data_IF_492037332992
#
_entry.id   IF_492037332992
#
_cell.length_a   1.000
_cell.length_b   1.000
_cell.length_c   1.000
_cell.angle_alpha   90.00
_cell.angle_beta   90.00
_cell.angle_gamma   90.00
#
_symmetry.space_group_name_H-M   'P 1'
#
loop_
_entity.id
_entity.type
_entity.pdbx_description
1 polymer ?
#
# COMPACT_ATOMS: atom_id res chain seq x y z
N UNK A 1 38.10 -10.24 12.84
CA UNK A 1 37.29 -8.82 12.84
C UNK A 1 35.79 -9.42 12.91
N UNK A 2 35.14 -9.52 13.95
CA UNK A 2 33.51 -9.12 13.45
C UNK A 2 33.71 -7.64 13.85
N UNK A 3 33.27 -7.33 12.48
CA UNK A 3 32.34 -5.70 12.64
C UNK A 3 31.13 -6.19 13.17
N UNK A 4 31.14 -5.98 14.54
CA UNK A 4 29.60 -4.94 15.22
C UNK A 4 29.12 -4.23 14.76
N UNK A 5 28.63 -4.51 13.58
CA UNK A 5 27.28 -3.83 12.93
C UNK A 5 25.99 -3.96 14.05
N UNK A 6 25.86 -2.63 14.83
CA UNK A 6 24.57 -2.55 15.19
C UNK A 6 23.49 -3.36 14.04
N UNK A 7 22.95 -4.05 15.08
CA UNK A 7 21.56 -4.73 14.02
C UNK A 7 20.61 -3.78 13.21
N UNK A 8 20.47 -3.31 12.12
CA UNK A 8 19.33 -2.53 11.19
C UNK A 8 18.19 -2.64 11.89
N UNK A 9 17.67 -1.73 12.01
CA UNK A 9 16.18 -1.73 12.16
C UNK A 9 15.37 -2.09 11.20
N UNK A 10 14.58 -3.16 11.63
CA UNK A 10 13.47 -3.51 10.84
C UNK A 10 12.04 -3.49 11.67
N UNK A 11 11.35 -3.09 10.78
CA UNK A 11 9.92 -1.99 11.30
C UNK A 11 8.64 -3.19 10.57
N UNK A 12 7.84 -3.36 11.55
CA UNK A 12 6.41 -4.02 10.93
C UNK A 12 5.59 -2.94 11.45
N UNK A 13 4.80 -3.00 10.73
CA UNK A 13 3.49 -1.59 10.72
C UNK A 13 2.30 -2.18 10.75
N UNK A 14 1.21 -2.67 11.87
CA UNK A 14 0.37 -3.16 11.35
C UNK A 14 -0.39 -1.91 11.55
N UNK A 15 -1.80 -2.18 10.57
CA UNK A 15 -3.08 -1.04 10.77
C UNK A 15 -4.47 -1.41 10.45
N UNK A 16 -5.35 -1.19 11.18
CA UNK A 16 -7.15 -1.68 11.45
C UNK A 16 -7.53 -0.83 10.54
N UNK A 17 -6.53 0.12 10.02
CA UNK A 17 -7.48 1.53 9.50
C UNK A 17 -8.52 2.63 10.55
N UNK A 18 -9.49 3.59 9.71
CA UNK A 18 -9.91 4.22 10.98
C UNK A 18 -11.23 3.77 10.92
N UNK A 19 -12.47 3.73 10.05
CA UNK A 19 -13.43 3.12 9.58
C UNK A 19 -13.85 2.02 10.56
N UNK A 20 -13.86 1.00 10.45
CA UNK A 20 -14.38 -0.58 10.33
C UNK A 20 -13.10 -0.79 12.04
N UNK A 21 -13.59 -1.57 13.15
CA UNK A 21 -13.01 -2.30 14.14
C UNK A 21 -12.27 -3.43 13.53
N UNK A 22 -11.33 -4.29 13.66
CA UNK A 22 -10.62 -5.16 13.29
C UNK A 22 -9.90 -6.01 14.38
N UNK A 23 -10.36 -6.53 15.37
CA UNK A 23 -10.06 -6.47 16.86
C UNK A 23 -8.93 -8.39 16.44
N UNK A 24 -10.09 -9.10 15.42
CA UNK A 24 -9.07 -10.31 14.88
C UNK A 24 -8.26 -10.21 14.38
N UNK A 25 -7.77 -8.94 13.65
CA UNK A 25 -6.23 -8.65 13.27
C UNK A 25 -5.25 -8.74 14.12
N UNK A 26 -6.52 -7.63 15.05
CA UNK A 26 -4.66 -7.68 16.32
C UNK A 26 -4.44 -8.50 17.03
N UNK A 27 -5.69 -9.13 17.47
CA UNK A 27 -5.51 -10.53 18.02
C UNK A 27 -4.44 -11.69 17.53
N UNK A 28 -4.18 -11.60 15.99
CA UNK A 28 -3.49 -12.50 15.60
C UNK A 28 -2.26 -11.84 15.13
N UNK A 29 -2.12 -10.82 15.19
CA UNK A 29 -0.56 -10.22 15.13
C UNK A 29 0.05 -9.95 16.69
N UNK A 30 -0.45 -10.05 17.53
CA UNK A 30 -0.45 -10.49 18.91
C UNK A 30 -0.44 -11.52 19.59
N UNK A 31 -0.26 -12.52 19.08
CA UNK A 31 -0.24 -14.06 19.15
C UNK A 31 0.46 -14.21 18.83
N UNK A 32 1.38 -15.33 19.95
CA UNK A 32 3.04 -16.10 20.05
C UNK A 32 3.19 -16.26 18.25
N UNK A 33 3.06 -16.59 18.04
CA UNK A 33 3.26 -17.67 16.79
C UNK A 33 3.31 -16.36 15.50
N UNK A 34 3.28 -15.20 15.68
CA UNK A 34 3.53 -14.30 14.91
C UNK A 34 3.96 -13.71 15.64
N UNK A 35 4.38 -13.26 16.99
CA UNK A 35 5.36 -12.46 17.49
C UNK A 35 6.73 -13.51 17.35
N UNK A 36 6.87 -14.50 17.87
CA UNK A 36 7.99 -15.56 17.38
C UNK A 36 8.48 -15.45 15.81
N UNK A 37 7.62 -15.69 14.97
CA UNK A 37 7.93 -14.86 13.16
C UNK A 37 8.41 -14.00 13.24
N UNK A 38 8.07 -12.64 13.73
CA UNK A 38 8.87 -11.53 14.07
C UNK A 38 9.98 -11.41 14.15
N UNK A 39 10.27 -11.78 15.11
CA UNK A 39 11.46 -12.54 16.31
C UNK A 39 12.47 -13.10 15.12
N UNK A 40 12.09 -14.27 14.49
CA UNK A 40 12.89 -15.04 13.65
C UNK A 40 12.78 -14.64 12.74
N UNK A 41 12.43 -14.08 11.88
CA UNK A 41 12.85 -12.60 10.79
C UNK A 41 13.62 -11.79 11.31
N UNK A 42 14.11 -11.34 12.31
CA UNK A 42 15.14 -10.12 12.41
C UNK A 42 13.95 -9.10 12.46
N UNK A 43 12.59 -8.78 12.69
CA UNK A 43 12.08 -7.61 13.14
C UNK A 43 12.75 -7.17 14.43
N UNK A 44 12.78 -5.73 14.78
CA UNK A 44 13.31 -5.23 15.55
C UNK A 44 12.09 -3.90 16.22
N UNK A 45 11.54 -3.79 15.39
CA UNK A 45 9.99 -2.64 15.91
C UNK A 45 8.64 -3.65 15.20
N UNK A 46 7.84 -3.33 16.12
CA UNK A 46 6.39 -3.74 15.51
C UNK A 46 5.32 -2.22 16.59
N UNK A 47 4.49 -2.05 15.48
CA UNK A 47 3.98 -0.67 15.25
C UNK A 47 2.76 -1.26 15.01
N UNK A 48 1.78 -0.90 16.47
CA UNK A 48 0.27 -1.05 15.89
C UNK A 48 -1.06 -0.17 16.07
N UNK A 49 -1.34 0.14 14.65
CA UNK A 49 -2.17 0.94 15.02
C UNK A 49 -3.59 0.52 15.07
N UNK A 50 -3.91 1.03 16.67
CA UNK A 50 -5.33 -0.25 16.77
C UNK A 50 -6.49 1.14 16.64
N UNK A 51 -6.40 2.76 16.41
CA UNK A 51 -7.11 3.39 16.46
C UNK A 51 -7.92 4.08 17.96
N UNK A 52 -9.28 3.76 17.94
CA UNK A 52 -10.21 3.11 19.24
C UNK A 52 -10.45 2.81 20.33
N UNK A 53 -9.88 1.18 19.67
CA UNK A 53 -9.06 0.19 20.81
C UNK A 53 -8.34 0.16 21.53
N UNK A 54 -7.25 1.32 21.01
CA UNK A 54 -5.83 1.27 22.19
C UNK A 54 -6.10 1.61 23.05
N UNK A 55 -6.85 2.03 24.21
CA UNK A 55 -6.92 1.99 25.79
C UNK A 55 -6.77 1.10 26.16
N UNK A 56 -7.71 0.05 25.70
CA UNK A 56 -7.76 -1.09 25.78
C UNK A 56 -6.58 -1.96 25.82
N UNK A 57 -6.33 -2.03 24.41
CA UNK A 57 -5.00 -2.44 23.65
C UNK A 57 -3.57 -2.56 24.41
N UNK A 58 -3.78 -1.35 24.87
CA UNK A 58 -2.43 -0.81 25.37
C UNK A 58 -2.44 -1.36 26.89
N UNK A 59 -3.08 -1.13 27.56
CA UNK A 59 -3.22 -1.50 28.90
C UNK A 59 -3.22 -3.58 29.57
N UNK A 60 -4.20 -3.91 28.72
CA UNK A 60 -4.28 -5.79 28.97
C UNK A 60 -3.14 -6.06 28.24
N UNK A 61 -3.18 -5.81 27.21
CA UNK A 61 -2.51 -6.56 25.97
C UNK A 61 -0.96 -7.02 25.85
N UNK A 62 -0.30 -5.02 25.51
CA UNK A 62 0.99 -4.55 25.43
C UNK A 62 1.42 -5.23 26.79
N UNK A 63 1.42 -4.60 27.79
CA UNK A 63 2.18 -5.07 29.13
C UNK A 63 2.37 -5.92 29.25
N UNK A 64 1.83 -7.45 28.92
CA UNK A 64 2.50 -8.79 29.01
C UNK A 64 3.09 -9.32 28.08
N UNK A 65 3.21 -8.49 27.06
CA UNK A 65 3.77 -9.28 25.85
C UNK A 65 5.55 -8.03 25.90
N UNK A 66 5.44 -7.13 25.89
CA UNK A 66 6.59 -6.33 26.17
C UNK A 66 7.86 -6.58 26.66
N UNK A 67 7.19 -7.39 28.37
CA UNK A 67 8.03 -8.06 28.84
C UNK A 67 8.48 -9.55 28.77
N UNK A 68 7.52 -10.32 27.85
CA UNK A 68 8.38 -11.58 27.36
C UNK A 68 9.18 -11.05 26.04
N UNK A 69 9.44 -10.13 25.08
CA UNK A 69 9.82 -10.12 23.63
C UNK A 69 10.62 -8.64 24.02
N UNK A 70 11.73 -8.92 24.82
CA UNK A 70 12.96 -7.69 25.11
C UNK A 70 13.54 -7.45 23.58
N UNK A 71 13.77 -8.23 22.77
CA UNK A 71 14.17 -7.72 21.59
C UNK A 71 13.46 -7.29 20.41
N UNK A 72 11.87 -6.82 20.88
CA UNK A 72 11.06 -6.42 19.80
C UNK A 72 10.59 -5.37 20.27
N UNK A 73 10.55 -4.14 19.81
CA UNK A 73 9.96 -2.93 20.41
C UNK A 73 8.53 -3.03 20.10
N UNK A 74 7.54 -3.05 20.80
CA UNK A 74 6.34 -3.09 20.30
C UNK A 74 5.51 -2.26 20.75
N UNK A 75 5.32 -0.81 20.31
CA UNK A 75 4.47 0.09 20.05
C UNK A 75 2.85 -0.02 19.46
N UNK A 76 1.96 0.65 20.28
CA UNK A 76 0.79 0.98 19.42
C UNK A 76 0.33 2.49 19.59
N UNK A 77 -0.52 2.84 18.82
CA UNK A 77 -0.66 4.25 18.83
C UNK A 77 -2.23 4.34 18.25
N UNK A 78 -3.48 5.21 18.48
CA UNK A 78 -4.47 5.59 18.11
C UNK A 78 -4.41 6.09 16.14
N UNK A 79 -5.41 6.84 15.98
CA UNK A 79 -5.36 6.76 14.67
C UNK A 79 -4.81 8.35 14.15
N UNK A 80 -3.94 8.43 13.05
CA UNK A 80 -3.26 9.30 12.92
C UNK A 80 -3.92 10.09 11.40
N UNK A 81 -3.66 11.34 11.28
CA UNK A 81 -3.94 11.85 9.99
C UNK A 81 -3.32 11.74 9.26
N UNK A 82 -2.10 11.40 9.25
CA UNK A 82 -0.43 10.97 7.97
C UNK A 82 -0.07 9.85 8.83
N UNK A 83 -0.52 8.90 8.39
CA UNK A 83 0.08 7.36 8.45
C UNK A 83 1.42 6.97 7.63
N UNK A 84 2.00 8.18 6.75
CA UNK A 84 3.02 7.79 5.83
C UNK A 84 4.39 8.06 6.60
N UNK A 85 4.31 8.78 7.64
CA UNK A 85 5.61 8.94 8.45
C UNK A 85 6.01 7.82 9.36
N UNK A 86 4.75 6.61 9.83
CA UNK A 86 4.99 5.39 9.80
C UNK A 86 5.51 4.49 9.12
N UNK A 87 4.97 4.52 7.71
CA UNK A 87 5.01 3.74 6.31
C UNK A 87 6.43 4.01 6.03
N UNK A 88 6.92 5.11 6.36
CA UNK A 88 8.23 5.78 5.71
C UNK A 88 9.39 4.76 6.79
N UNK A 89 8.98 4.50 8.21
CA UNK A 89 9.80 3.83 8.75
C UNK A 89 9.61 2.50 8.73
N UNK A 90 9.08 1.95 7.64
CA UNK A 90 9.14 0.41 6.71
C UNK A 90 9.97 0.70 5.83
N UNK A 91 10.45 1.72 5.49
CA UNK A 91 11.28 1.81 4.45
C UNK A 91 12.88 1.61 4.63
N UNK A 92 13.45 0.88 3.67
CA UNK A 92 15.00 -0.01 3.66
C UNK A 92 15.56 1.98 3.49
N UNK A 93 16.46 1.64 4.41
CA UNK A 93 17.15 3.32 4.44
C UNK A 93 18.81 2.69 4.96
N UNK A 94 20.06 2.71 3.76
CA UNK A 94 21.23 1.89 3.67
C UNK A 94 22.09 2.72 4.91
N UNK A 95 22.63 1.76 5.97
CA UNK A 95 23.31 1.52 6.88
C UNK A 95 22.66 2.05 8.54
N UNK A 96 21.04 1.77 8.11
CA UNK A 96 20.21 2.47 9.20
C UNK A 96 19.03 1.54 9.79
N UNK A 97 17.88 0.82 8.50
CA UNK A 97 16.92 0.44 8.32
C UNK A 97 16.88 -0.24 7.37
N UNK A 98 16.71 -2.31 7.31
CA UNK A 98 16.01 -2.95 6.46
C UNK A 98 14.76 -2.55 6.06
N UNK A 99 14.19 -3.05 4.74
CA UNK A 99 13.24 -3.20 4.16
C UNK A 99 12.11 -3.63 5.65
N UNK A 100 11.14 -3.15 5.96
CA UNK A 100 9.91 -3.51 6.85
C UNK A 100 8.69 -3.76 5.79
N UNK A 101 7.86 -4.27 6.91
CA UNK A 101 6.34 -4.18 5.80
C UNK A 101 5.67 -3.92 6.83
N UNK A 102 4.33 -3.74 6.13
CA UNK A 102 3.10 -2.58 6.29
C UNK A 102 1.67 -3.99 6.32
N UNK A 103 1.50 -4.12 7.20
CA UNK A 103 0.10 -5.34 7.14
C UNK A 103 -1.36 -4.25 7.53
N UNK A 104 -1.84 -4.16 6.53
CA UNK A 104 -3.22 -3.49 6.81
C UNK A 104 -4.38 -4.55 6.66
N UNK A 105 -5.29 -4.09 6.77
CA UNK A 105 -7.11 -4.16 6.54
C UNK A 105 -6.69 -3.71 4.78
N UNK A 106 -7.94 -4.40 4.33
CA UNK A 106 -8.23 -3.73 3.16
C UNK A 106 -9.05 -2.65 2.62
N UNK A 107 -8.02 -1.45 3.64
CA UNK A 107 -8.86 0.03 3.29
C UNK A 107 -8.26 0.62 2.38
N UNK A 108 -8.68 0.81 1.34
CA UNK A 108 -8.19 1.50 0.30
C UNK A 108 -7.40 2.79 0.44
N UNK A 109 -7.58 3.43 1.78
CA UNK A 109 -6.75 4.56 1.58
C UNK A 109 -5.41 4.05 1.77
N UNK A 110 -5.13 3.24 3.15
CA UNK A 110 -3.92 2.87 3.91
C UNK A 110 -3.38 2.12 2.28
N UNK A 111 -3.79 1.17 1.44
CA UNK A 111 -3.16 0.63 0.67
C UNK A 111 -2.78 1.80 -0.60
N UNK A 112 -3.08 2.84 -0.58
CA UNK A 112 -2.80 3.91 -1.75
C UNK A 112 -1.45 4.70 -1.01
N UNK A 113 -1.70 4.58 0.31
CA UNK A 113 -0.67 5.43 0.86
C UNK A 113 0.37 4.65 0.97
N UNK A 114 0.39 3.65 0.98
CA UNK A 114 1.88 2.48 0.87
C UNK A 114 2.00 2.28 -0.06
N UNK A 115 1.47 2.16 -1.60
CA UNK A 115 2.24 1.82 -2.45
C UNK A 115 2.60 3.84 -3.02
N UNK A 116 2.16 4.47 -2.99
CA UNK A 116 2.92 5.88 -2.63
C UNK A 116 4.18 6.10 -2.32
N UNK A 117 4.32 5.57 -1.11
CA UNK A 117 5.40 5.13 0.00
C UNK A 117 6.89 4.27 -0.81
N UNK A 118 6.12 3.78 -1.38
CA UNK A 118 6.53 2.38 -2.13
C UNK A 118 7.55 1.51 -0.90
N UNK A 119 6.51 0.72 0.30
CA UNK A 119 6.58 0.18 1.23
C UNK A 119 6.18 -1.40 0.68
N UNK A 120 6.74 -2.65 1.12
CA UNK A 120 6.10 -3.98 0.99
C UNK A 120 4.55 -3.92 1.80
N UNK A 121 3.54 -4.46 1.20
CA UNK A 121 1.88 -4.27 1.76
C UNK A 121 1.56 -5.85 1.79
N UNK A 122 1.34 -5.99 2.78
CA UNK A 122 0.38 -7.35 3.47
C UNK A 122 -1.02 -6.91 3.51
N UNK A 123 -2.07 -7.07 2.38
CA UNK A 123 -3.30 -7.30 2.54
C UNK A 123 -4.06 -7.88 3.12
N UNK A 124 -4.81 -7.97 3.98
CA UNK A 124 -5.52 -8.97 5.16
C UNK A 124 -7.06 -8.15 4.78
N UNK A 125 -7.70 -8.76 4.50
CA UNK A 125 -9.33 -8.46 4.50
C UNK A 125 -9.99 -8.42 5.45
N UNK A 126 -11.15 -8.47 5.94
CA UNK A 126 -11.74 -8.88 7.02
C UNK A 126 -13.07 -9.57 6.64
N UNK A 127 -12.91 -10.85 6.98
CA UNK A 127 -13.84 -12.07 6.39
C UNK A 127 -15.51 -11.63 7.07
N UNK A 128 -15.47 -10.73 8.26
CA UNK A 128 -16.67 -10.32 8.92
C UNK A 128 -17.32 -9.63 8.31
N UNK A 129 -16.91 -8.66 7.33
CA UNK A 129 -17.54 -7.56 6.65
C UNK A 129 -18.21 -7.88 5.42
N UNK A 130 -19.58 -7.90 4.88
CA UNK A 130 -20.11 -8.37 4.19
C UNK A 130 -19.78 -7.83 2.43
N UNK A 131 -18.53 -7.27 2.83
CA UNK A 131 -17.72 -6.92 1.07
C UNK A 131 -17.07 -7.78 0.82
N UNK A 132 -17.52 -8.10 -0.16
CA UNK A 132 -16.33 -9.51 -1.01
C UNK A 132 -15.55 -8.66 -1.70
N UNK A 133 -15.68 -6.77 -2.17
CA UNK A 133 -14.34 -6.24 -2.47
C UNK A 133 -13.44 -5.52 -2.02
N UNK A 134 -13.24 -6.12 -0.41
CA UNK A 134 -12.20 -6.26 0.02
C UNK A 134 -10.92 -7.32 -0.32
N UNK A 135 -11.61 -8.42 -0.76
CA UNK A 135 -10.87 -9.86 -0.97
C UNK A 135 -10.49 -9.54 -2.43
N UNK A 136 -11.03 -8.91 -3.46
CA UNK A 136 -11.03 -8.54 -4.89
C UNK A 136 -9.99 -7.51 -4.79
N UNK A 137 -10.00 -6.64 -4.02
CA UNK A 137 -8.93 -5.18 -3.47
C UNK A 137 -7.87 -6.07 -3.59
N UNK A 138 -7.71 -7.29 -2.27
CA UNK A 138 -6.07 -7.85 -2.34
C UNK A 138 -5.76 -8.89 -2.95
N UNK A 139 -6.63 -9.57 -4.31
CA UNK A 139 -6.26 -10.14 -5.17
C UNK A 139 -5.28 -9.24 -6.06
N UNK A 140 -6.22 -7.79 -6.51
CA UNK A 140 -5.53 -7.27 -7.01
C UNK A 140 -4.27 -6.67 -6.92
N UNK A 141 -3.95 -6.28 -6.05
CA UNK A 141 -3.08 -5.62 -5.42
C UNK A 141 -1.95 -6.76 -5.27
N UNK A 142 -2.17 -8.31 -5.52
CA UNK A 142 -0.89 -9.32 -5.41
C UNK A 142 -1.01 -9.65 -6.60
N UNK A 143 -1.93 -9.52 -7.41
CA UNK A 143 -1.46 -9.65 -9.02
C UNK A 143 -1.10 -8.85 -9.92
N UNK A 144 -1.23 -7.39 -9.35
CA UNK A 144 0.18 -6.35 -9.72
C UNK A 144 1.01 -6.39 -9.15
N UNK A 145 1.16 -7.35 -8.07
CA UNK A 145 2.73 -6.84 -7.28
C UNK A 145 2.89 -6.08 -6.33
N UNK A 146 2.37 -5.31 -5.81
CA UNK A 146 2.27 -4.02 -5.25
C UNK A 146 2.41 -5.00 -3.90
N UNK A 147 1.86 -6.04 -3.27
CA UNK A 147 1.92 -6.54 -2.01
C UNK A 147 1.50 -8.09 -2.17
N UNK A 148 1.82 -8.28 -1.12
CA UNK A 148 0.61 -10.01 -0.88
C UNK A 148 -0.37 -10.08 -0.55
N UNK A 149 -1.64 -10.77 -0.98
CA UNK A 149 -2.85 -11.38 -0.15
C UNK A 149 -2.48 -12.44 1.04
N UNK A 150 -3.13 -11.68 1.96
CA UNK A 150 -2.84 -12.36 3.59
C UNK A 150 -4.49 -12.28 3.99
N UNK A 151 -4.26 -13.88 4.59
CA UNK A 151 -5.51 -14.72 5.18
C UNK A 151 -4.95 -14.57 6.67
N UNK A 152 -6.84 -14.57 7.39
CA UNK A 152 -6.61 -14.19 9.10
C UNK A 152 -6.37 -15.54 9.15
N UNK A 153 -5.33 -15.25 10.34
CA UNK A 153 -4.80 -17.20 10.70
C UNK A 153 -3.59 -17.40 10.64
N UNK A 154 -3.38 -16.97 9.01
CA UNK A 154 -2.19 -17.43 8.23
C UNK A 154 -1.30 -15.70 7.88
N UNK A 155 -1.12 -15.11 8.50
CA UNK A 155 -0.08 -13.57 8.48
C UNK A 155 1.14 -13.73 8.54
N UNK A 156 1.87 -14.65 9.18
CA UNK A 156 2.39 -15.68 8.47
C UNK A 156 3.08 -15.89 8.11
N UNK A 157 2.57 -16.49 7.33
CA UNK A 157 2.81 -17.04 5.84
C UNK A 157 2.94 -15.96 4.42
N UNK A 158 1.71 -15.13 4.69
CA UNK A 158 1.89 -14.13 3.94
C UNK A 158 3.23 -13.13 3.81
N UNK A 159 3.45 -12.97 5.15
CA UNK A 159 5.12 -11.89 4.86
C UNK A 159 6.05 -12.77 4.56
N UNK A 160 5.96 -14.41 5.02
CA UNK A 160 7.49 -14.90 4.19
C UNK A 160 7.20 -15.44 2.67
N UNK A 161 6.34 -15.00 2.18
CA UNK A 161 5.97 -15.05 0.78
C UNK A 161 6.21 -13.49 -0.01
N UNK A 162 6.15 -12.70 0.87
CA UNK A 162 6.28 -11.07 0.71
C UNK A 162 7.44 -10.90 -0.11
N UNK A 163 8.33 -11.20 0.21
CA UNK A 163 9.92 -10.97 -0.48
C UNK A 163 9.76 -11.39 -1.60
N UNK A 164 9.62 -12.78 -1.65
CA UNK A 164 9.52 -13.73 -3.03
C UNK A 164 8.59 -12.61 -4.50
N UNK A 165 7.10 -12.28 -3.77
CA UNK A 165 6.55 -11.52 -4.66
C UNK A 165 7.07 -10.13 -5.21
N UNK A 166 7.74 -9.24 -4.18
CA UNK A 166 8.35 -8.16 -5.00
C UNK A 166 9.85 -8.10 -5.36
N UNK A 167 10.40 -9.40 -5.69
CA UNK A 167 11.59 -9.59 -6.73
C UNK A 167 10.56 -10.01 -7.88
N UNK A 168 9.90 -10.46 -8.49
CA UNK A 168 8.88 -10.84 -8.98
C UNK A 168 8.84 -9.90 -9.65
N UNK A 169 8.33 -8.67 -9.12
CA UNK A 169 7.93 -7.37 -9.55
C UNK A 169 9.28 -6.16 -10.41
N UNK A 170 10.41 -6.76 -9.17
CA UNK A 170 11.26 -5.92 -9.56
C UNK A 170 12.15 -6.22 -11.07
N UNK A 171 12.01 -7.27 -11.19
CA UNK A 171 12.07 -8.39 -12.50
C UNK A 171 11.12 -7.75 -13.83
N UNK A 172 10.04 -8.03 -13.42
CA UNK A 172 8.70 -7.05 -14.06
C UNK A 172 8.96 -6.28 -14.86
N UNK A 173 9.82 -4.77 -14.36
CA UNK A 173 9.15 -3.66 -14.33
C UNK A 173 11.19 -3.14 -14.18
N UNK A 174 12.08 -4.37 -14.90
CA UNK A 174 13.09 -3.83 -14.88
C UNK A 174 13.21 -2.37 -16.35
N UNK A 175 13.92 -1.03 -15.36
CA UNK A 175 14.12 -0.04 -17.09
C UNK A 175 14.97 -0.56 -17.68
N UNK A 176 14.65 -0.43 -19.29
CA UNK A 176 15.39 -0.99 -20.04
C UNK A 176 16.55 -0.19 -20.09
N UNK A 177 17.85 -0.90 -19.97
CA UNK A 177 19.18 -0.15 -20.27
C UNK A 177 19.13 1.17 -21.00
N UNK A 178 19.08 2.34 -21.22
CA UNK A 178 19.46 2.64 -22.37
C UNK A 178 20.79 2.50 -22.16
N UNK A 179 21.40 2.18 -23.30
CA UNK A 179 22.57 2.32 -23.86
C UNK A 179 23.39 3.48 -23.25
N UNK A 180 24.06 3.77 -22.86
CA UNK A 180 24.99 5.25 -22.80
C UNK A 180 26.10 4.56 -23.29
N UNK A 181 26.14 4.46 -24.47
CA UNK A 181 27.26 4.69 -25.81
C UNK A 181 27.64 5.85 -25.54
N UNK A 182 28.43 6.44 -25.32
CA UNK A 182 29.27 7.92 -25.65
C UNK A 182 28.54 8.26 -26.94
N UNK A 183 27.29 9.24 -26.62
CA UNK A 183 27.08 10.06 -27.92
C UNK A 183 28.03 10.68 -28.67
N UNK A 184 28.74 10.20 -29.88
CA UNK A 184 29.20 10.37 -30.81
C UNK A 184 28.42 11.36 -31.81
N UNK A 185 27.99 12.00 -32.05
CA UNK A 185 27.53 13.46 -32.37
C UNK A 185 26.04 13.13 -32.80
N UNK A 186 25.21 12.96 -32.07
CA UNK A 186 23.56 12.82 -32.20
C UNK A 186 23.13 14.18 -31.87
N UNK A 187 23.05 15.19 -32.98
CA UNK A 187 22.25 16.08 -32.56
C UNK A 187 21.30 16.60 -31.65
N UNK A 188 20.96 17.07 -30.50
CA UNK A 188 20.03 17.23 -29.55
C UNK A 188 18.92 17.41 -29.81
N UNK A 189 18.00 16.36 -29.95
CA UNK A 189 16.70 16.47 -30.44
C UNK A 189 16.09 17.69 -29.73
N UNK A 190 15.49 18.38 -30.08
CA UNK A 190 15.16 19.66 -29.61
C UNK A 190 13.84 19.73 -29.41
N UNK A 191 13.31 18.68 -28.72
CA UNK A 191 12.30 18.10 -28.61
C UNK A 191 11.35 19.78 -27.98
N UNK A 192 10.72 19.95 -27.99
CA UNK A 192 9.80 21.20 -27.40
C UNK A 192 8.10 20.93 -26.63
N UNK A 193 8.54 20.19 -25.66
CA UNK A 193 7.53 19.57 -24.41
C UNK A 193 6.59 20.43 -24.88
N UNK A 194 6.42 21.57 -25.25
CA UNK A 194 5.10 22.71 -24.76
C UNK A 194 4.18 22.58 -26.74
N UNK A 195 4.87 22.29 -27.29
CA UNK A 195 4.56 21.61 -28.87
C UNK A 195 3.96 20.61 -28.62
N UNK A 196 4.45 19.52 -28.29
CA UNK A 196 4.08 17.84 -28.07
C UNK A 196 2.45 17.91 -27.11
N UNK A 197 2.83 18.82 -25.77
CA UNK A 197 1.28 19.16 -25.51
C UNK A 197 0.13 19.77 -26.16
N UNK A 198 0.76 20.55 -26.71
CA UNK A 198 -0.74 21.46 -27.36
C UNK A 198 -0.95 20.31 -28.43
N UNK A 199 -0.54 19.91 -29.39
CA UNK A 199 -1.19 18.84 -30.34
C UNK A 199 -1.86 17.42 -29.98
N UNK A 200 -1.43 17.11 -28.59
CA UNK A 200 -2.08 16.34 -27.84
C UNK A 200 -3.58 16.86 -26.98
N UNK A 201 -3.61 18.18 -26.64
CA UNK A 201 -4.22 18.76 -26.41
C UNK A 201 -5.60 19.44 -27.40
N UNK A 202 -4.98 19.34 -28.71
CA UNK A 202 -5.67 19.77 -29.73
C UNK A 202 -7.02 18.40 -30.38
N UNK A 203 -6.44 17.27 -29.74
CA UNK A 203 -7.12 15.99 -30.09
C UNK A 203 -7.99 15.67 -29.49
N UNK A 204 -8.04 16.99 -27.83
CA UNK A 204 -9.25 16.50 -26.97
C UNK A 204 -10.67 18.07 -27.35
N UNK A 205 -9.79 18.34 -28.12
CA UNK A 205 -10.80 20.01 -28.06
C UNK A 205 -11.79 19.47 -29.62
N UNK A 206 -11.49 18.62 -30.17
CA UNK A 206 -12.28 17.89 -31.29
C UNK A 206 -13.19 17.42 -30.79
N UNK A 207 -13.45 16.85 -29.83
CA UNK A 207 -14.39 15.44 -28.96
C UNK A 207 -14.80 16.23 -28.31
N UNK A 208 -15.49 17.44 -27.84
CA UNK A 208 -16.56 17.86 -27.01
C UNK A 208 -18.03 17.40 -27.82
N UNK A 209 -19.06 16.80 -26.96
CA UNK A 209 -19.98 16.31 -27.06
C UNK A 209 -20.81 17.60 -27.37
N UNK A 210 -21.79 17.51 -28.28
CA UNK A 210 -22.53 19.17 -28.73
C UNK A 210 -23.02 19.99 -27.83
N UNK A 211 -23.01 21.02 -27.54
CA UNK A 211 -23.52 22.08 -26.73
C UNK A 211 -24.85 21.85 -26.61
N UNK A 212 -25.84 21.44 -25.70
CA UNK A 212 -27.41 21.46 -25.53
C UNK A 212 -27.90 22.93 -25.93
N UNK A 213 -28.13 22.89 -27.26
CA UNK A 213 -29.02 24.73 -27.93
C UNK A 213 -29.89 24.95 -27.38
N UNK A 214 -29.67 26.20 -26.18
CA UNK A 214 -30.37 26.79 -25.55
C UNK A 214 -30.88 27.74 -25.80
N UNK A 215 -32.67 27.62 -26.45
CA UNK A 215 -33.29 28.80 -26.98
C UNK A 215 -33.60 30.10 -26.17
N UNK A 216 -33.84 31.19 -26.82
CA UNK A 216 -34.13 32.37 -25.97
C UNK A 216 -34.86 32.19 -25.02
N UNK A 217 -36.22 31.61 -24.95
CA UNK A 217 -37.18 30.91 -23.99
C UNK A 217 -36.84 29.90 -22.91
N UNK A 218 -36.32 29.85 -21.83
CA UNK A 218 -34.96 28.84 -21.37
C UNK A 218 -36.26 28.08 -20.60
N UNK A 219 -36.70 26.79 -21.97
CA UNK A 219 -37.57 25.78 -21.35
C UNK A 219 -36.38 24.70 -21.89
N UNK A 220 -35.40 23.83 -21.09
CA UNK A 220 -34.83 22.69 -21.67
C UNK A 220 -36.15 21.65 -22.10
N UNK A 221 -36.26 21.19 -22.86
CA UNK A 221 -36.59 19.60 -23.47
C UNK A 221 -35.71 18.50 -22.75
N UNK A 222 -36.03 18.02 -22.25
CA UNK A 222 -35.83 16.45 -21.94
C UNK A 222 -35.88 15.58 -23.30
N UNK A 223 -34.86 15.32 -24.09
CA UNK A 223 -34.79 14.39 -24.85
C UNK A 223 -34.55 12.96 -24.58
N UNK A 224 -35.72 12.04 -24.01
CA UNK A 224 -35.33 10.44 -23.80
C UNK A 224 -34.19 9.72 -24.41
N UNK A 225 -33.51 9.27 -24.43
CA UNK A 225 -32.85 8.35 -25.19
C UNK A 225 -33.46 6.84 -24.70
N UNK A 226 -34.15 7.02 -26.55
CA UNK A 226 -34.73 5.18 -26.71
C UNK A 226 -33.78 3.97 -26.69
N UNK A 227 -33.87 3.19 -26.37
CA UNK A 227 -33.33 1.57 -26.41
C UNK A 227 -33.09 1.30 -27.57
N UNK A 228 -32.09 1.03 -28.03
CA UNK A 228 -32.00 0.53 -29.19
C UNK A 228 -31.34 -1.11 -29.12
N UNK A 229 -32.43 -1.97 -28.32
CA UNK A 229 -32.03 -3.91 -28.65
C UNK A 229 -31.12 -3.61 -29.80
N UNK A 230 -30.86 -4.28 -30.32
CA UNK A 230 -30.61 -5.45 -31.24
C UNK A 230 -30.62 -6.59 -31.09
N UNK A 231 -31.36 -7.68 -32.25
CA UNK A 231 -31.12 -8.93 -32.18
C UNK A 231 -30.48 -9.48 -32.73
#
# INVERSE_FOLDING_TARGET
MHSDHEPLQRHCLVTVGATARFTQLLDEVVGQVFLDFLVGDRFTHLTLQCGKDYEHFSRNVLSGIVTRYLSLEITAFDFVDDLSVQMRRCQAAPGLRDAGVVVCHAGTGTILDGMRVGVPLVVVPNPTLKDNHQVEMAEEIQRQGYGIWGRLGDVSYALEKLPLQLDKKKLQFKPHSVDSAPVAAAAPLQVDLWQASSALLDRYAMDQPPRPVVNEKGDAQREEVAQMTLD
#
